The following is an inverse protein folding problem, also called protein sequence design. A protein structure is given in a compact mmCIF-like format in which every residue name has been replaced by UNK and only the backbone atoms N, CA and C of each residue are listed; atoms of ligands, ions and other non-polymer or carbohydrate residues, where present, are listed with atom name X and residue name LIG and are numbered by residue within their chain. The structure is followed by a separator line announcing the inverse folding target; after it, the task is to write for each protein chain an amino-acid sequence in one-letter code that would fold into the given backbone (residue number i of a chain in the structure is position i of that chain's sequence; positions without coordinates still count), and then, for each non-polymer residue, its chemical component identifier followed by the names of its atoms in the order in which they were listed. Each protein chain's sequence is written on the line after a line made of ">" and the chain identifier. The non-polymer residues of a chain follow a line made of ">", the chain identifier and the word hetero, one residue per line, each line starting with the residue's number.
data_IF_055731463270
#
_entry.id   IF_055731463270
#
_cell.length_a   1.000
_cell.length_b   1.000
_cell.length_c   1.000
_cell.angle_alpha   90.00
_cell.angle_beta   90.00
_cell.angle_gamma   90.00
#
_symmetry.space_group_name_H-M   'P 1'
#
loop_
_entity.id
_entity.type
_entity.pdbx_description
1 polymer ?
#
# COMPACT_ATOMS: atom_id res chain seq x y z
N UNK A 1 -8.32 41.76 3.55
CA UNK A 1 -8.45 40.72 3.28
C UNK A 1 -8.32 39.38 4.08
N UNK A 2 -6.95 39.95 5.01
CA UNK A 2 -6.57 39.02 6.28
C UNK A 2 -7.60 38.16 6.98
N UNK A 3 -8.90 39.40 7.66
CA UNK A 3 -9.51 39.02 8.89
C UNK A 3 -10.81 38.13 7.43
N UNK A 4 -10.67 38.89 6.17
CA UNK A 4 -12.76 38.28 5.40
C UNK A 4 -11.73 36.30 5.47
N UNK A 5 -10.62 36.46 4.88
CA UNK A 5 -10.01 34.72 4.90
C UNK A 5 -10.49 34.09 6.12
N UNK A 6 -9.83 34.67 7.42
CA UNK A 6 -9.88 34.03 8.64
C UNK A 6 -12.04 33.50 9.21
N UNK A 7 -12.44 34.64 8.98
CA UNK A 7 -13.78 34.28 8.74
C UNK A 7 -14.30 33.13 8.03
N UNK A 8 -13.80 33.11 6.85
CA UNK A 8 -14.23 32.34 5.74
C UNK A 8 -13.95 30.63 6.30
N UNK A 9 -12.64 30.55 6.73
CA UNK A 9 -11.65 29.65 7.14
C UNK A 9 -12.76 29.11 8.40
N UNK A 10 -13.26 30.01 9.53
CA UNK A 10 -13.94 29.56 10.31
C UNK A 10 -15.26 29.27 10.54
N UNK A 11 -16.16 29.80 9.18
CA UNK A 11 -17.35 29.54 8.94
C UNK A 11 -17.11 27.74 8.29
N UNK A 12 -16.17 27.71 7.52
CA UNK A 12 -16.22 26.02 6.60
C UNK A 12 -15.96 25.14 7.69
N UNK A 13 -15.32 25.46 8.68
CA UNK A 13 -14.91 24.68 9.76
C UNK A 13 -15.94 24.38 11.02
N UNK A 14 -16.57 25.55 10.84
CA UNK A 14 -17.99 24.81 11.95
C UNK A 14 -18.84 24.84 11.21
N UNK A 15 -19.34 24.97 9.75
CA UNK A 15 -20.13 23.98 9.12
C UNK A 15 -19.90 22.62 8.96
N UNK A 16 -18.37 22.50 8.88
CA UNK A 16 -18.35 20.84 8.98
C UNK A 16 -18.09 19.90 10.56
N UNK A 17 -18.12 20.84 11.58
CA UNK A 17 -18.72 20.46 12.47
C UNK A 17 -20.31 20.35 12.84
N UNK A 18 -21.38 20.84 12.39
CA UNK A 18 -22.57 20.63 12.12
C UNK A 18 -23.38 20.10 11.58
N UNK A 19 -22.38 18.95 11.24
CA UNK A 19 -22.70 17.26 10.63
C UNK A 19 -23.07 16.32 11.47
N UNK A 20 -23.99 16.18 11.49
CA UNK A 20 -24.17 14.90 12.59
C UNK A 20 -23.90 13.80 12.09
N UNK A 21 -22.19 13.73 13.00
CA UNK A 21 -21.62 12.56 12.77
C UNK A 21 -22.92 11.75 13.02
N UNK A 22 -23.57 10.96 12.50
CA UNK A 22 -24.14 9.81 12.91
C UNK A 22 -23.10 8.96 13.23
N UNK A 23 -23.03 8.63 14.71
CA UNK A 23 -21.71 7.42 15.06
C UNK A 23 -21.66 6.08 14.42
N UNK A 24 -20.86 6.30 13.18
CA UNK A 24 -21.06 5.16 12.39
C UNK A 24 -20.06 4.01 13.32
N UNK A 25 -20.14 3.08 13.30
CA UNK A 25 -19.42 2.23 13.81
C UNK A 25 -18.05 2.24 13.31
N UNK A 26 -17.07 2.52 13.85
CA UNK A 26 -15.80 2.23 13.44
C UNK A 26 -14.90 1.70 14.37
N UNK A 27 -14.48 0.48 12.73
CA UNK A 27 -13.28 -0.80 13.80
C UNK A 27 -12.25 0.32 13.75
N UNK A 28 -11.64 -0.09 14.40
CA UNK A 28 -9.80 0.08 14.42
C UNK A 28 -9.16 -1.32 14.74
N UNK A 29 -7.96 -1.97 13.86
CA UNK A 29 -7.25 -2.47 13.76
C UNK A 29 -5.27 -2.39 13.92
N UNK A 30 -5.21 -3.16 13.99
CA UNK A 30 -3.31 -3.86 13.72
C UNK A 30 -3.25 -4.15 12.44
N UNK A 31 -2.03 -4.09 11.98
CA UNK A 31 -1.43 -5.04 10.87
C UNK A 31 0.02 -5.72 10.72
N UNK A 32 0.18 -7.00 10.45
CA UNK A 32 1.44 -6.91 10.22
C UNK A 32 2.05 -8.27 8.94
N UNK A 33 3.01 -7.94 8.61
CA UNK A 33 3.07 -9.06 7.60
C UNK A 33 4.58 -8.93 7.19
N UNK A 34 4.47 -9.96 5.85
CA UNK A 34 5.77 -10.33 5.08
C UNK A 34 5.25 -9.42 3.16
N UNK A 35 6.43 -9.03 2.92
CA UNK A 35 6.51 -8.63 1.83
C UNK A 35 7.39 -9.12 1.13
N UNK A 36 7.03 -9.65 -0.31
CA UNK A 36 8.22 -9.85 -1.25
C UNK A 36 7.76 -8.73 -2.55
N UNK A 37 9.12 -8.10 -2.64
CA UNK A 37 9.12 -7.34 -3.88
C UNK A 37 10.15 -6.98 -4.61
N UNK A 38 9.67 -6.67 -5.76
CA UNK A 38 10.74 -5.98 -6.69
C UNK A 38 10.92 -4.29 -7.58
N UNK A 39 11.57 -4.16 -8.30
CA UNK A 39 11.44 -3.06 -8.98
C UNK A 39 11.86 -3.26 -10.29
N UNK A 40 10.45 -2.86 -10.89
CA UNK A 40 10.26 -2.89 -12.74
C UNK A 40 11.07 -1.80 -13.09
N UNK A 41 11.90 -2.09 -14.21
CA UNK A 41 12.68 -1.01 -14.84
C UNK A 41 14.41 -0.97 -14.68
N UNK A 42 14.89 -2.16 -13.57
CA UNK A 42 16.34 -2.38 -13.45
C UNK A 42 16.86 -3.07 -13.92
N UNK A 43 16.40 -4.05 -14.53
CA UNK A 43 16.82 -5.17 -15.59
C UNK A 43 17.41 -6.63 -15.15
N UNK A 44 16.52 -6.78 -13.61
CA UNK A 44 16.49 -7.89 -12.51
C UNK A 44 14.89 -8.14 -12.65
N UNK A 45 15.10 -9.76 -12.73
CA UNK A 45 13.78 -10.01 -12.38
C UNK A 45 13.29 -10.64 -11.17
N UNK A 46 12.03 -10.86 -10.66
CA UNK A 46 11.57 -11.97 -9.50
C UNK A 46 11.44 -11.25 -8.30
N UNK A 47 10.70 -11.52 -7.19
CA UNK A 47 10.36 -11.37 -6.53
C UNK A 47 11.30 -11.42 -4.81
N UNK A 48 12.69 -11.33 -5.65
CA UNK A 48 13.87 -11.76 -4.65
C UNK A 48 14.07 -10.57 -3.34
N UNK A 49 13.47 -9.79 -3.30
CA UNK A 49 13.93 -8.74 -1.67
C UNK A 49 12.82 -9.11 -1.14
N UNK A 50 12.85 -9.72 0.31
CA UNK A 50 12.18 -9.98 1.13
C UNK A 50 11.80 -8.98 2.04
N UNK A 51 10.91 -8.50 2.53
CA UNK A 51 10.48 -7.33 3.95
C UNK A 51 9.46 -7.49 4.70
N UNK A 52 9.36 -6.68 5.31
CA UNK A 52 7.84 -6.80 6.18
C UNK A 52 7.27 -5.32 6.15
N UNK A 53 5.86 -5.29 6.84
CA UNK A 53 4.86 -4.07 7.02
C UNK A 53 4.24 -4.70 8.11
N UNK A 54 3.84 -3.43 8.67
CA UNK A 54 3.59 -2.98 10.47
C UNK A 54 2.68 -1.66 10.07
N UNK A 55 1.42 -1.36 10.62
CA UNK A 55 0.72 -0.40 10.70
C UNK A 55 -0.95 -0.80 11.46
N UNK A 56 -1.68 -0.16 11.44
CA UNK A 56 -2.93 0.20 12.21
C UNK A 56 -3.80 0.32 10.79
N UNK A 57 -5.27 0.29 10.93
CA UNK A 57 -5.81 0.47 10.47
C UNK A 57 -7.29 0.76 10.92
N UNK A 58 -8.02 2.01 10.01
CA UNK A 58 -9.32 2.32 10.36
C UNK A 58 -10.75 1.59 9.60
N UNK A 59 -11.59 0.79 9.81
CA UNK A 59 -12.63 1.12 9.10
C UNK A 59 -14.14 1.20 9.18
N UNK A 60 -14.28 1.89 7.94
CA UNK A 60 -15.74 2.54 8.16
C UNK A 60 -16.77 1.44 7.67
N UNK A 61 -17.61 0.25 8.19
CA UNK A 61 -18.64 -0.66 7.90
C UNK A 61 -19.90 0.26 7.62
N UNK A 62 -20.33 -0.01 6.51
CA UNK A 62 -22.03 -0.21 5.75
C UNK A 62 -22.64 -0.97 6.22
N UNK A 63 -23.86 -0.24 5.96
CA UNK A 63 -25.25 -1.52 5.80
C UNK A 63 -25.22 -2.40 5.15
N UNK A 64 -24.21 -2.46 4.24
CA UNK A 64 -24.48 -3.38 2.98
C UNK A 64 -23.06 -4.27 2.90
N UNK A 65 -22.88 -4.36 1.93
CA UNK A 65 -21.16 -5.57 1.42
C UNK A 65 -20.28 -4.70 1.48
N UNK A 66 -20.21 -3.44 1.21
CA UNK A 66 -19.23 -2.57 1.20
C UNK A 66 -18.38 -2.11 2.52
N UNK A 67 -17.27 -1.61 2.28
CA UNK A 67 -16.82 -1.13 3.47
C UNK A 67 -15.59 -0.03 3.06
N UNK A 68 -15.36 0.77 4.02
CA UNK A 68 -13.65 1.49 3.54
C UNK A 68 -12.76 1.27 4.26
N UNK A 69 -11.81 1.37 4.19
CA UNK A 69 -10.83 1.42 5.29
C UNK A 69 -9.71 1.91 4.57
N UNK A 70 -8.97 2.87 5.51
CA UNK A 70 -7.99 3.60 6.05
C UNK A 70 -6.92 2.95 6.38
N UNK A 71 -5.29 3.49 6.25
CA UNK A 71 -4.23 2.32 6.82
C UNK A 71 -3.31 3.39 6.90
N UNK A 72 -2.32 3.45 7.94
CA UNK A 72 -1.09 3.75 8.11
C UNK A 72 -0.24 2.84 8.41
N UNK A 73 0.60 2.70 7.05
CA UNK A 73 1.77 1.51 7.50
C UNK A 73 2.93 1.78 6.88
N UNK A 74 4.21 0.80 7.68
CA UNK A 74 5.28 1.29 7.89
C UNK A 74 6.00 -0.04 6.67
N UNK A 75 6.50 0.04 5.36
CA UNK A 75 7.08 -0.93 4.97
C UNK A 75 8.45 -1.21 3.94
N UNK A 76 8.94 -2.24 4.00
CA UNK A 76 10.13 -2.50 3.25
C UNK A 76 10.09 -2.85 2.13
N UNK A 77 10.23 -2.69 1.01
CA UNK A 77 10.47 -2.44 -0.45
C UNK A 77 11.97 -2.59 -1.21
N UNK A 78 12.15 -3.32 -2.30
CA UNK A 78 13.06 -2.99 -2.98
C UNK A 78 13.22 -3.98 -3.64
N UNK A 79 14.21 -3.91 -4.63
CA UNK A 79 14.91 -5.13 -5.07
C UNK A 79 16.47 -5.65 -4.91
N UNK A 80 16.43 -7.01 -4.82
CA UNK A 80 17.62 -7.62 -4.78
C UNK A 80 18.42 -8.37 -5.99
N UNK A 81 19.20 -8.84 -6.17
CA UNK A 81 20.05 -9.56 -7.51
C UNK A 81 19.63 -11.21 -7.28
N UNK A 82 19.62 -12.02 -7.99
CA UNK A 82 19.53 -13.61 -7.75
C UNK A 82 20.64 -13.89 -8.05
N UNK A 83 21.22 -15.17 -6.84
CA UNK A 83 22.64 -15.68 -7.12
C UNK A 83 22.86 -16.19 -8.42
N UNK A 84 22.26 -16.92 -9.80
CA UNK A 84 22.11 -16.94 -10.75
C UNK A 84 22.79 -15.78 -11.94
N UNK A 85 21.90 -14.84 -11.53
CA UNK A 85 21.67 -13.42 -12.57
C UNK A 85 23.38 -12.55 -12.01
N UNK A 86 24.06 -13.04 -11.02
CA UNK A 86 25.23 -12.59 -10.61
C UNK A 86 26.08 -13.65 -11.12
N UNK A 87 25.84 -14.68 -11.34
CA UNK A 87 26.53 -16.29 -12.43
C UNK A 87 26.31 -15.61 -13.40
N UNK A 88 25.48 -15.23 -14.39
CA UNK A 88 24.98 -14.83 -15.68
C UNK A 88 26.20 -13.35 -16.07
N UNK A 89 26.88 -12.53 -14.87
CA UNK A 89 27.68 -11.39 -15.33
C UNK A 89 26.58 -10.53 -14.85
N UNK A 90 25.82 -10.36 -14.29
CA UNK A 90 25.31 -9.15 -13.61
C UNK A 90 25.71 -8.61 -12.39
N UNK A 91 25.60 -7.45 -11.83
CA UNK A 91 26.30 -6.86 -10.87
C UNK A 91 25.64 -6.93 -9.56
N UNK A 92 26.12 -7.35 -8.21
CA UNK A 92 25.52 -7.84 -7.50
C UNK A 92 24.57 -6.54 -6.97
N UNK A 93 23.24 -6.67 -6.61
CA UNK A 93 22.53 -5.23 -6.54
C UNK A 93 21.53 -5.89 -5.45
N UNK A 94 21.25 -4.75 -4.27
CA UNK A 94 20.49 -4.85 -2.79
C UNK A 94 20.10 -3.37 -2.79
N UNK A 95 18.84 -3.02 -3.04
CA UNK A 95 18.13 -2.31 -3.09
C UNK A 95 17.02 -2.12 -1.62
N UNK A 96 17.15 -1.47 -0.84
CA UNK A 96 16.20 -0.89 0.15
C UNK A 96 15.40 -0.05 0.86
N UNK A 97 13.99 0.41 0.19
CA UNK A 97 13.10 1.39 0.54
C UNK A 97 11.97 1.33 1.55
N UNK A 98 12.33 2.30 2.42
CA UNK A 98 11.59 2.35 3.58
C UNK A 98 10.08 3.07 3.60
N UNK A 99 8.79 2.55 3.05
CA UNK A 99 7.91 3.93 3.00
C UNK A 99 7.54 3.76 4.37
N UNK A 100 6.55 5.44 4.34
CA UNK A 100 5.31 5.23 4.73
C UNK A 100 4.31 5.19 4.08
N UNK A 101 3.75 4.47 4.06
CA UNK A 101 1.98 4.01 3.45
C UNK A 101 1.08 4.52 3.78
N UNK A 102 -0.13 5.89 3.21
CA UNK A 102 -1.65 5.91 3.28
C UNK A 102 -2.20 5.25 2.56
N UNK A 103 -2.42 3.96 2.35
CA UNK A 103 -3.63 3.48 1.42
C UNK A 103 -5.02 3.74 1.62
N UNK A 104 -5.95 4.00 1.15
CA UNK A 104 -7.42 3.90 1.07
C UNK A 104 -8.01 2.95 0.26
N UNK A 105 -8.70 1.98 1.17
CA UNK A 105 -8.96 0.71 0.58
C UNK A 105 -10.55 0.91 0.42
N UNK A 106 -11.13 0.57 -1.08
CA UNK A 106 -12.50 0.33 -1.26
C UNK A 106 -12.46 -1.22 -0.70
N UNK A 107 -13.99 -1.98 0.16
CA UNK A 107 -13.53 -3.16 0.17
C UNK A 107 -15.56 -4.32 -0.47
N UNK A 108 -15.10 -5.04 -0.54
CA UNK A 108 -16.80 -5.42 -0.92
C UNK A 108 -16.63 -6.91 -0.40
N UNK A 109 -17.24 -7.82 0.75
CA UNK A 109 -17.35 -8.76 0.99
C UNK A 109 -18.28 -9.54 0.68
N UNK A 110 -17.93 -10.99 0.19
CA UNK A 110 -18.71 -11.60 -0.95
C UNK A 110 -19.87 -12.60 0.00
N UNK A 111 -20.59 -11.78 1.13
CA UNK A 111 -21.71 -12.84 2.22
C UNK A 111 -22.87 -12.93 0.73
N UNK A 112 -23.07 -11.93 0.00
CA UNK A 112 -23.84 -12.36 -1.22
C UNK A 112 -23.82 -13.30 -2.17
N UNK A 113 -22.66 -14.11 -2.05
CA UNK A 113 -22.35 -15.38 -2.68
C UNK A 113 -22.11 -16.58 -1.92
N UNK A 114 -22.66 -17.55 -2.51
CA UNK A 114 -22.81 -18.98 -2.29
C UNK A 114 -21.99 -19.90 -2.85
N UNK A 115 -21.14 -20.50 -2.56
CA UNK A 115 -20.79 -21.75 -3.51
C UNK A 115 -20.81 -22.79 -2.68
N UNK A 116 -21.99 -23.69 -3.19
CA UNK A 116 -22.05 -25.47 -2.78
C UNK A 116 -22.86 -25.16 -1.46
N UNK A 117 -23.92 -24.43 -1.43
CA UNK A 117 -24.21 -24.18 0.23
C UNK A 117 -23.19 -23.22 1.07
N UNK A 118 -22.29 -22.90 1.03
CA UNK A 118 -21.14 -22.22 1.49
C UNK A 118 -21.17 -21.31 1.50
N UNK A 119 -21.37 -19.85 2.43
CA UNK A 119 -21.76 -18.84 2.15
C UNK A 119 -19.99 -17.91 2.15
N UNK A 120 -19.55 -17.09 1.40
CA UNK A 120 -18.37 -16.56 1.21
C UNK A 120 -18.31 -15.56 1.95
N UNK A 121 -18.81 -15.10 3.36
CA UNK A 121 -19.02 -14.08 4.01
C UNK A 121 -17.64 -13.99 4.73
N UNK A 122 -16.49 -14.44 4.60
CA UNK A 122 -15.73 -14.82 5.33
C UNK A 122 -14.31 -14.05 4.14
N UNK A 123 -14.48 -13.97 2.92
CA UNK A 123 -13.79 -13.50 1.92
C UNK A 123 -14.25 -12.02 1.91
N UNK A 124 -13.38 -10.97 1.76
CA UNK A 124 -13.55 -9.92 1.15
C UNK A 124 -12.78 -9.02 0.08
N UNK A 125 -13.03 -8.43 -0.66
CA UNK A 125 -12.46 -8.30 -2.03
C UNK A 125 -11.86 -6.87 -1.67
N UNK A 126 -10.80 -6.11 -2.01
CA UNK A 126 -10.43 -5.06 -1.72
C UNK A 126 -9.60 -4.56 -3.03
N UNK A 127 -9.90 -2.73 -3.00
CA UNK A 127 -8.96 -2.27 -4.40
C UNK A 127 -9.01 -0.97 -3.52
N UNK A 128 -7.89 -0.40 -4.27
CA UNK A 128 -7.49 1.02 -3.65
C UNK A 128 -6.67 1.29 -4.09
N UNK A 129 -5.73 2.67 -3.56
CA UNK A 129 -4.75 3.47 -3.92
C UNK A 129 -4.11 3.71 -2.45
N UNK A 130 -2.82 4.21 -2.79
CA UNK A 130 -1.89 4.20 -1.53
C UNK A 130 -1.10 5.46 -1.98
N UNK A 131 -1.02 6.55 -0.95
CA UNK A 131 0.29 7.65 -1.54
C UNK A 131 1.52 6.61 -0.51
N UNK A 132 2.44 6.85 -1.05
CA UNK A 132 4.01 6.23 -0.43
C UNK A 132 4.72 7.06 -0.25
N UNK A 133 5.15 7.33 0.52
CA UNK A 133 6.38 8.64 1.33
C UNK A 133 7.45 7.51 1.71
N UNK A 134 9.00 7.91 1.08
CA UNK A 134 9.99 7.22 0.93
C UNK A 134 10.66 8.23 2.02
N UNK A 135 10.92 7.28 3.57
CA UNK A 135 11.02 7.96 4.31
C UNK A 135 12.61 7.62 4.94
N UNK A 136 13.19 6.46 3.85
CA UNK A 136 14.90 5.62 4.29
C UNK A 136 15.32 4.91 2.38
N UNK A 137 16.32 5.50 1.86
CA UNK A 137 16.74 4.26 1.16
C UNK A 137 18.35 3.79 1.19
N UNK A 138 18.35 2.44 0.97
CA UNK A 138 19.61 2.01 1.13
C UNK A 138 19.97 1.58 0.01
N UNK A 139 21.23 1.53 -0.60
CA UNK A 139 21.90 0.93 -2.34
C UNK A 139 22.99 0.43 -1.83
N UNK A 140 23.59 -0.40 -2.03
CA UNK A 140 24.52 -1.04 -2.41
C UNK A 140 25.65 -0.39 -3.09
N UNK A 141 27.22 -0.20 -3.50
CA UNK A 141 27.72 0.53 -3.45
C UNK A 141 28.45 0.59 -4.84
N UNK A 142 28.00 -0.91 -5.20
CA UNK A 142 28.27 -1.61 -6.63
C UNK A 142 27.53 -1.26 -7.93
N UNK A 143 26.77 -0.39 -7.98
CA UNK A 143 25.98 0.07 -8.77
C UNK A 143 27.28 1.22 -9.70
N UNK A 144 28.14 0.91 -9.80
CA UNK A 144 29.21 1.74 -10.73
C UNK A 144 28.71 1.31 -12.09
N UNK A 145 28.14 1.88 -12.19
CA UNK A 145 28.54 2.58 -13.75
C UNK A 145 27.73 3.61 -14.67
N UNK A 146 27.87 4.89 -14.85
CA UNK A 146 27.11 5.28 -15.89
C UNK A 146 25.89 6.21 -15.77
N UNK A 147 25.08 5.80 -14.67
CA UNK A 147 24.06 6.66 -14.45
C UNK A 147 24.36 7.49 -13.56
N UNK A 148 24.35 9.13 -14.12
CA UNK A 148 24.30 9.94 -13.23
C UNK A 148 23.23 10.17 -12.20
N UNK A 149 23.41 10.03 -11.00
CA UNK A 149 22.28 9.44 -9.33
C UNK A 149 20.92 10.21 -9.98
N UNK A 150 20.11 9.74 -10.40
CA UNK A 150 18.55 9.74 -10.16
C UNK A 150 18.05 9.61 -8.66
N UNK A 151 18.03 10.76 -7.97
CA UNK A 151 17.21 10.28 -6.46
C UNK A 151 16.32 9.63 -6.33
N UNK A 152 15.93 8.70 -5.67
CA UNK A 152 14.99 8.53 -5.23
C UNK A 152 13.61 9.30 -4.88
N UNK A 153 12.12 9.43 -5.59
CA UNK A 153 11.24 9.88 -5.75
C UNK A 153 11.06 9.65 -3.89
N UNK A 154 10.40 11.40 -3.19
CA UNK A 154 9.96 11.42 -1.92
C UNK A 154 8.65 10.93 -1.69
N UNK A 155 7.86 10.54 -3.23
CA UNK A 155 6.59 10.33 -2.82
C UNK A 155 6.17 9.83 -4.53
N UNK A 156 5.50 8.59 -4.25
CA UNK A 156 4.81 8.08 -5.15
C UNK A 156 3.17 7.04 -4.76
N UNK A 157 2.42 6.85 -6.00
CA UNK A 157 0.99 6.85 -5.48
C UNK A 157 1.37 4.96 -6.14
N UNK A 158 0.20 4.20 -5.72
CA UNK A 158 0.54 2.80 -6.03
C UNK A 158 -0.86 2.34 -5.92
N UNK A 159 -1.43 1.91 -6.81
CA UNK A 159 -2.46 0.54 -7.22
C UNK A 159 -2.52 -0.37 -6.46
N UNK A 160 -3.41 -0.96 -5.61
CA UNK A 160 -3.80 -2.15 -4.61
C UNK A 160 -5.12 -3.12 -5.01
N UNK A 161 -4.66 -4.13 -5.19
CA UNK A 161 -5.97 -5.24 -5.69
C UNK A 161 -5.55 -6.35 -4.17
N UNK A 162 -6.73 -6.78 -3.48
CA UNK A 162 -6.55 -7.68 -2.12
C UNK A 162 -7.45 -8.53 -2.15
N UNK A 163 -7.38 -9.47 -1.76
CA UNK A 163 -7.98 -10.58 -0.72
C UNK A 163 -7.85 -10.49 0.57
N UNK A 164 -8.75 -10.03 1.62
CA UNK A 164 -8.93 -10.01 2.85
C UNK A 164 -10.14 -11.66 3.53
N UNK A 165 -9.19 -12.62 4.10
CA UNK A 165 -9.72 -13.96 4.87
C UNK A 165 -10.30 -13.93 6.06
N UNK A 166 -11.00 -13.52 6.67
CA UNK A 166 -11.58 -13.43 7.45
C UNK A 166 -11.65 -14.52 8.52
N UNK A 167 -10.94 -14.72 9.89
CA UNK A 167 -10.80 -16.30 10.06
C UNK A 167 -11.25 -16.44 11.66
N UNK A 168 -12.05 -15.00 11.81
CA UNK A 168 -13.22 -15.11 12.94
C UNK A 168 -13.50 -13.97 13.11
N UNK A 169 -13.95 -13.61 13.97
CA UNK A 169 -14.39 -11.89 14.63
C UNK A 169 -13.26 -11.09 14.34
N UNK A 170 -12.00 -11.34 15.07
CA UNK A 170 -10.51 -10.32 14.94
C UNK A 170 -9.78 -10.51 14.26
N UNK A 171 -9.53 -11.42 13.77
CA UNK A 171 -8.43 -12.60 12.97
C UNK A 171 -8.71 -12.00 11.84
N UNK A 172 -7.68 -12.20 10.75
CA UNK A 172 -7.97 -12.18 9.51
C UNK A 172 -6.54 -12.20 8.62
N UNK A 173 -6.44 -12.69 7.75
CA UNK A 173 -5.45 -12.79 6.47
C UNK A 173 -5.60 -12.11 5.14
N UNK A 174 -4.89 -10.88 4.88
CA UNK A 174 -4.79 -10.47 3.84
C UNK A 174 -3.49 -10.53 2.92
N UNK A 175 -3.95 -11.06 2.05
CA UNK A 175 -3.19 -10.93 0.50
C UNK A 175 -3.50 -9.43 -0.17
N UNK A 176 -2.24 -9.31 -0.84
CA UNK A 176 -2.66 -8.06 -1.61
C UNK A 176 -1.17 -7.81 -2.66
N UNK A 177 -1.80 -7.54 -3.71
CA UNK A 177 -0.71 -6.86 -4.79
C UNK A 177 -0.70 -5.74 -4.55
N UNK A 178 0.54 -5.02 -4.96
CA UNK A 178 0.42 -3.58 -5.12
C UNK A 178 1.38 -3.29 -5.94
N UNK A 179 1.38 -2.40 -7.16
CA UNK A 179 1.76 -2.09 -7.95
C UNK A 179 2.13 -0.07 -8.26
N UNK A 180 3.05 0.16 -8.21
CA UNK A 180 3.22 1.42 -8.40
C UNK A 180 2.62 2.34 -10.24
N UNK A 181 1.96 3.35 -9.39
CA UNK A 181 1.33 3.55 -10.82
C UNK A 181 2.21 4.53 -11.30
N UNK A 182 2.68 5.57 -10.23
CA UNK A 182 3.89 6.58 -10.76
C UNK A 182 5.06 5.84 -10.71
N UNK A 183 6.12 6.42 -10.77
CA UNK A 183 7.83 6.13 -10.83
C UNK A 183 7.63 6.23 -9.17
N UNK A 184 8.87 5.17 -8.60
CA UNK A 184 9.71 5.76 -7.36
C UNK A 184 11.24 6.17 -7.73
N UNK A 185 11.63 6.34 -9.35
CA UNK A 185 12.62 6.73 -10.01
C UNK A 185 12.42 7.38 -10.94
N UNK A 186 13.03 8.23 -11.24
CA UNK A 186 13.03 8.46 -12.72
C UNK A 186 14.22 8.23 -13.28
N UNK A 187 14.24 7.76 -14.98
CA UNK A 187 15.29 7.26 -15.75
C UNK A 187 15.28 8.84 -16.50
N UNK A 188 16.51 9.84 -16.44
CA UNK A 188 16.65 10.75 -17.17
C UNK A 188 16.82 10.55 -18.91
N UNK A 189 16.79 9.64 -19.48
CA UNK A 189 16.66 9.32 -20.54
C UNK A 189 15.68 8.50 -21.49
N UNK A 190 14.93 8.19 -20.70
CA UNK A 190 13.11 7.82 -20.57
C UNK A 190 12.50 9.07 -21.71
N UNK A 191 12.33 8.88 -23.30
CA UNK A 191 11.54 9.45 -24.06
C UNK A 191 10.11 10.18 -23.23
N UNK A 192 9.34 9.37 -22.47
CA UNK A 192 7.84 8.81 -21.58
C UNK A 192 8.30 9.10 -20.73
N UNK A 193 6.73 10.33 -19.77
CA UNK A 193 6.68 10.18 -18.73
C UNK A 193 6.14 8.89 -18.01
N UNK A 194 5.53 8.38 -18.88
CA UNK A 194 4.79 7.09 -18.10
C UNK A 194 5.25 5.85 -17.98
N UNK A 195 6.39 5.88 -19.07
CA UNK A 195 7.05 4.18 -18.86
C UNK A 195 8.43 4.15 -19.54
N UNK A 196 9.53 3.41 -19.23
CA UNK A 196 10.62 3.06 -19.19
C UNK A 196 11.43 3.58 -17.64
N UNK A 197 10.46 4.36 -16.93
CA UNK A 197 11.26 4.39 -15.39
C UNK A 197 11.08 3.05 -14.57
N UNK A 198 11.24 3.40 -13.29
CA UNK A 198 11.31 2.93 -11.68
C UNK A 198 10.05 2.17 -11.15
N UNK A 199 9.59 1.21 -11.22
CA UNK A 199 8.12 1.26 -10.46
C UNK A 199 8.39 0.12 -9.50
N UNK A 200 8.09 -0.16 -7.92
CA UNK A 200 7.96 -1.11 -7.30
C UNK A 200 6.77 -1.93 -7.87
N UNK A 201 6.33 -3.21 -7.43
CA UNK A 201 5.67 -4.34 -7.88
C UNK A 201 6.07 -5.15 -6.36
N UNK A 202 4.83 -5.40 -5.62
CA UNK A 202 4.94 -5.72 -4.61
C UNK A 202 3.67 -6.55 -3.98
N UNK A 203 3.88 -7.72 -3.47
CA UNK A 203 3.45 -9.15 -2.89
C UNK A 203 3.54 -8.65 -1.50
N UNK A 204 2.00 -8.92 -0.39
CA UNK A 204 2.10 -8.65 0.71
C UNK A 204 1.04 -10.22 1.23
N UNK A 205 1.57 -10.47 2.18
CA UNK A 205 0.76 -11.00 3.09
C UNK A 205 0.99 -11.17 5.01
N UNK A 206 -0.30 -10.38 5.24
CA UNK A 206 -0.46 -9.77 6.70
C UNK A 206 -1.63 -10.36 7.17
N UNK A 207 -1.23 -10.73 9.01
CA UNK A 207 -1.94 -10.69 9.49
C UNK A 207 -2.76 -9.46 10.15
N UNK A 208 -4.18 -9.61 10.11
CA UNK A 208 -4.93 -8.50 10.18
C UNK A 208 -5.66 -8.78 11.98
N UNK A 209 -5.72 -8.18 12.83
CA UNK A 209 -6.45 -7.57 14.09
C UNK A 209 -6.91 -6.64 14.37
N UNK A 210 -8.57 -7.24 14.73
CA UNK A 210 -9.70 -5.80 14.89
C UNK A 210 -9.54 -5.66 16.40
N UNK A 211 -9.43 -4.39 16.54
CA UNK A 211 -9.36 -4.18 18.80
C UNK A 211 -10.91 -4.29 18.63
N UNK A 212 -11.41 -3.76 17.93
CA UNK A 212 -13.21 -3.42 18.14
C UNK A 212 -14.04 -3.98 17.01
N UNK A 213 -14.68 -5.19 17.19
CA UNK A 213 -15.13 -5.71 16.07
C UNK A 213 -16.82 -4.66 16.13
N UNK A 214 -17.58 -4.74 14.99
CA UNK A 214 -18.72 -3.86 15.03
C UNK A 214 -19.92 -5.05 15.58
N UNK A 215 -20.49 -3.95 16.45
CA UNK A 215 -21.32 -4.80 17.22
C UNK A 215 -22.74 -5.08 16.16
N UNK A 216 -22.73 -6.14 15.52
CA UNK A 216 -23.91 -6.42 14.72
C UNK A 216 -25.35 -6.61 15.12
#
# INVERSE_FOLDING_TARGET
>A
MKKTLALLLFTVVMALTGLKARAQSFEGGVMTGVIASQINGDGYGGFHQLGWTAGVFGRIPSDGPFSWQMELKYSLFGAHSDAKEVEFGMNPMNIRLHYIELPVMWRYNLSRFNINGVPLSFITLELGLSGDFLAKNTQSANMESGFENPSWLFFSVTGNLGLQFDLGERLGVNLRSMNSITPCRWRPESPSIFYGHYYNIVLQAALTYTLKPSSK
#
